data_IF_115142766815
#
_entry.id   IF_115142766815
#
_cell.length_a   1.000
_cell.length_b   1.000
_cell.length_c   1.000
_cell.angle_alpha   90.00
_cell.angle_beta   90.00
_cell.angle_gamma   90.00
#
_symmetry.space_group_name_H-M   'P 1'
#
loop_
_entity.id
_entity.type
_entity.pdbx_description
1 polymer ?
#
# COMPACT_ATOMS: atom_id res chain seq x y z
N UNK A 1 48.73 -45.46 59.06
CA UNK A 1 48.55 -44.91 57.67
C UNK A 1 47.62 -44.57 57.57
N UNK A 2 47.23 -43.74 57.20
CA UNK A 2 47.39 -42.44 56.60
C UNK A 2 46.86 -42.29 54.89
N UNK A 3 46.11 -41.87 54.01
CA UNK A 3 45.22 -41.83 53.25
C UNK A 3 43.78 -41.56 52.65
N UNK A 4 43.05 -40.57 53.16
CA UNK A 4 43.01 -39.05 51.98
C UNK A 4 42.82 -39.65 50.92
N UNK A 5 41.16 -39.52 50.45
CA UNK A 5 40.79 -38.01 49.90
C UNK A 5 41.44 -38.13 48.32
N UNK A 6 40.11 -37.93 47.24
CA UNK A 6 39.34 -37.40 46.40
C UNK A 6 40.54 -36.80 44.97
N UNK A 7 40.25 -36.99 43.91
CA UNK A 7 40.67 -35.85 43.09
C UNK A 7 41.15 -36.77 41.60
N UNK A 8 40.06 -35.58 40.62
CA UNK A 8 40.56 -35.55 39.14
C UNK A 8 41.52 -36.91 38.05
N UNK A 9 40.64 -37.03 36.76
CA UNK A 9 40.03 -36.20 36.10
C UNK A 9 40.16 -37.24 34.60
N UNK A 10 39.00 -36.08 33.79
CA UNK A 10 38.76 -36.07 32.53
C UNK A 10 39.37 -37.39 31.63
N UNK A 11 38.76 -37.49 30.64
CA UNK A 11 37.47 -37.20 29.06
C UNK A 11 37.24 -38.13 28.69
N UNK A 12 35.86 -37.82 27.56
CA UNK A 12 35.05 -36.91 27.54
C UNK A 12 33.50 -37.22 26.91
N UNK A 13 33.28 -36.67 25.73
CA UNK A 13 32.17 -36.49 25.20
C UNK A 13 30.64 -36.38 25.77
N UNK A 14 30.71 -35.08 26.17
CA UNK A 14 29.20 -34.76 26.37
C UNK A 14 28.32 -34.25 25.28
N UNK A 15 28.07 -34.40 23.84
CA UNK A 15 27.23 -33.63 23.17
C UNK A 15 26.25 -32.37 24.02
N UNK A 16 26.46 -31.18 23.52
CA UNK A 16 26.04 -30.12 24.01
C UNK A 16 25.05 -29.85 23.71
N UNK A 17 23.93 -29.86 24.86
CA UNK A 17 22.95 -28.88 24.52
C UNK A 17 21.70 -29.36 23.53
N UNK A 18 20.77 -29.91 23.99
CA UNK A 18 19.45 -30.39 23.68
C UNK A 18 19.27 -29.25 24.90
N UNK A 19 17.86 -27.79 24.04
CA UNK A 19 17.65 -26.95 25.33
C UNK A 19 16.54 -27.46 25.77
N UNK A 20 16.56 -27.05 27.83
CA UNK A 20 15.62 -27.65 28.93
C UNK A 20 14.27 -27.46 28.35
N UNK A 21 13.58 -28.00 28.40
CA UNK A 21 12.04 -27.75 27.99
C UNK A 21 11.39 -26.49 28.76
N UNK A 22 11.71 -25.97 29.61
CA UNK A 22 11.25 -24.71 30.17
C UNK A 22 12.04 -23.06 29.54
N UNK A 23 13.43 -23.50 28.60
CA UNK A 23 14.08 -22.44 27.64
C UNK A 23 13.04 -22.51 26.50
N UNK A 24 12.99 -23.74 26.12
CA UNK A 24 11.74 -24.15 24.85
C UNK A 24 10.23 -23.41 25.05
N UNK A 25 9.86 -23.52 26.41
CA UNK A 25 8.93 -23.37 26.54
C UNK A 25 8.69 -21.35 27.11
N UNK A 26 9.91 -20.84 27.44
CA UNK A 26 9.90 -19.40 27.52
C UNK A 26 10.06 -18.66 25.65
N UNK A 27 11.28 -19.61 25.15
CA UNK A 27 10.57 -19.62 23.34
C UNK A 27 9.45 -19.40 22.83
N UNK A 28 9.03 -19.86 23.05
CA UNK A 28 7.53 -20.08 22.60
C UNK A 28 6.52 -19.23 23.27
N UNK A 29 6.25 -18.80 24.11
CA UNK A 29 5.98 -17.96 24.37
C UNK A 29 6.55 -16.58 24.04
N UNK A 30 7.85 -16.44 23.84
CA UNK A 30 8.51 -15.00 23.32
C UNK A 30 7.89 -15.24 22.18
N UNK A 31 7.61 -15.97 21.08
CA UNK A 31 7.72 -16.64 20.02
C UNK A 31 5.74 -15.87 19.82
N UNK A 32 5.05 -16.18 20.52
CA UNK A 32 3.22 -16.12 20.94
C UNK A 32 3.22 -14.55 20.85
N UNK A 33 3.83 -14.01 21.82
CA UNK A 33 3.69 -12.77 21.95
C UNK A 33 4.10 -11.86 20.71
N UNK A 34 5.31 -12.30 20.55
CA UNK A 34 6.13 -11.45 19.03
C UNK A 34 4.86 -11.73 18.16
N UNK A 35 4.26 -12.74 17.45
CA UNK A 35 3.18 -13.40 16.84
C UNK A 35 1.90 -12.41 16.87
N UNK A 36 1.54 -11.47 18.08
CA UNK A 36 0.49 -11.45 17.89
C UNK A 36 0.28 -9.53 17.52
N UNK A 37 1.46 -8.99 17.33
CA UNK A 37 1.38 -7.61 17.23
C UNK A 37 1.73 -6.89 15.89
N UNK A 38 1.70 -7.33 15.06
CA UNK A 38 2.11 -7.27 13.29
C UNK A 38 0.85 -7.81 12.33
N UNK A 39 0.01 -6.72 12.17
CA UNK A 39 -0.73 -6.96 11.23
C UNK A 39 -0.01 -6.04 10.51
N UNK A 40 -0.01 -5.84 8.92
CA UNK A 40 0.65 -5.30 8.11
C UNK A 40 0.27 -3.92 8.03
N UNK A 41 1.36 -3.01 8.33
CA UNK A 41 1.28 -1.31 8.95
C UNK A 41 0.23 -1.02 7.70
N UNK A 42 -1.23 -0.59 7.59
CA UNK A 42 -2.13 -0.24 6.56
C UNK A 42 -1.41 1.06 5.98
N UNK A 43 -0.90 1.86 6.80
CA UNK A 43 0.42 3.15 6.42
C UNK A 43 1.26 2.88 5.52
N UNK A 44 1.65 1.49 5.01
CA UNK A 44 2.99 1.28 4.23
C UNK A 44 3.20 1.69 2.53
N UNK A 45 1.78 1.87 2.25
CA UNK A 45 1.28 2.35 0.64
C UNK A 45 0.58 3.19 0.31
N UNK A 46 -0.72 2.58 1.02
CA UNK A 46 -2.34 3.13 0.82
C UNK A 46 -2.45 4.92 1.04
N UNK A 47 -2.28 4.78 2.42
CA UNK A 47 -3.00 5.76 3.71
C UNK A 47 -1.76 7.03 3.18
N UNK A 48 -2.08 8.12 2.72
CA UNK A 48 -1.41 9.62 2.82
C UNK A 48 -1.15 10.12 4.09
N UNK A 49 -2.12 10.08 5.03
CA UNK A 49 -2.07 10.70 6.44
C UNK A 49 -2.88 9.68 7.83
N UNK A 50 -2.27 9.91 9.02
CA UNK A 50 -3.38 9.28 9.74
C UNK A 50 -4.61 9.53 10.23
N UNK A 51 -5.26 11.01 9.75
CA UNK A 51 -6.47 10.86 9.75
C UNK A 51 -7.16 10.81 8.66
N UNK A 52 -8.26 10.17 8.31
CA UNK A 52 -8.84 9.83 7.67
C UNK A 52 -9.45 10.38 6.36
N UNK A 53 -10.05 11.83 7.38
CA UNK A 53 -10.69 13.17 6.11
C UNK A 53 -9.74 13.87 5.36
N UNK A 54 -8.26 14.02 6.00
CA UNK A 54 -6.95 14.92 5.67
C UNK A 54 -6.40 13.97 4.45
N UNK A 55 -6.43 12.52 4.81
CA UNK A 55 -6.27 11.20 3.29
C UNK A 55 -6.49 11.73 2.51
N UNK A 56 -8.34 11.60 3.03
CA UNK A 56 -9.39 12.02 1.52
C UNK A 56 -9.24 13.23 0.70
N UNK A 57 -8.93 13.93 1.58
CA UNK A 57 -8.93 15.55 1.03
C UNK A 57 -7.34 15.84 0.06
N UNK A 58 -6.57 14.80 0.12
CA UNK A 58 -4.99 14.79 0.02
C UNK A 58 -5.16 14.10 -1.40
N UNK A 59 -5.65 12.82 -1.55
CA UNK A 59 -6.17 12.24 -2.22
C UNK A 59 -6.81 12.50 -3.70
N UNK A 60 -8.33 13.65 -2.56
CA UNK A 60 -9.02 14.19 -4.03
C UNK A 60 -8.17 15.70 -4.70
N UNK A 61 -7.35 15.91 -4.14
CA UNK A 61 -6.22 17.10 -4.75
C UNK A 61 -5.20 15.99 -5.36
N UNK A 62 -4.82 15.56 -5.27
CA UNK A 62 -3.90 14.49 -6.24
C UNK A 62 -4.61 14.03 -7.01
N UNK A 63 -5.86 13.59 -7.02
CA UNK A 63 -6.57 12.56 -8.16
C UNK A 63 -6.75 13.96 -9.11
N UNK A 64 -7.12 15.47 -8.62
CA UNK A 64 -7.94 16.40 -9.71
C UNK A 64 -6.59 16.72 -10.33
N UNK A 65 -5.31 16.67 -9.61
CA UNK A 65 -3.73 17.67 -10.37
C UNK A 65 -3.35 16.43 -11.34
N UNK A 66 -3.55 15.21 -10.92
CA UNK A 66 -2.93 14.11 -11.83
C UNK A 66 -3.88 14.00 -13.12
N UNK A 67 -5.34 13.56 -13.10
CA UNK A 67 -6.42 13.92 -13.87
C UNK A 67 -6.50 15.29 -14.99
N UNK A 68 -6.40 16.07 -14.25
CA UNK A 68 -5.99 17.30 -15.49
C UNK A 68 -5.35 17.15 -16.00
N UNK A 69 -3.38 16.63 -15.24
CA UNK A 69 -2.21 16.51 -16.25
C UNK A 69 -2.65 15.78 -17.32
N UNK A 70 -2.84 14.51 -16.70
CA UNK A 70 -3.33 13.64 -18.36
C UNK A 70 -3.88 13.76 -19.37
N UNK A 71 -5.29 14.76 -18.97
CA UNK A 71 -6.07 15.59 -20.12
C UNK A 71 -5.41 16.30 -21.14
N UNK A 72 -4.87 17.15 -19.98
CA UNK A 72 -3.96 18.32 -20.52
C UNK A 72 -3.10 18.28 -21.91
N UNK A 73 -2.10 16.68 -20.99
CA UNK A 73 -0.98 16.30 -22.04
C UNK A 73 -1.54 15.71 -23.32
N UNK A 74 -2.70 14.54 -23.51
CA UNK A 74 -3.19 14.02 -24.12
C UNK A 74 -3.74 15.39 -25.49
N UNK A 75 -4.45 16.16 -25.15
CA UNK A 75 -5.34 17.33 -25.50
C UNK A 75 -4.02 18.05 -26.37
N UNK A 76 -2.77 18.16 -25.60
CA UNK A 76 -1.68 18.30 -26.07
C UNK A 76 -1.11 18.45 -27.13
N UNK A 77 -1.47 16.36 -27.51
CA UNK A 77 -0.79 15.66 -28.37
C UNK A 77 -2.14 15.31 -29.53
N UNK A 78 -2.85 16.35 -29.53
CA UNK A 78 -4.11 16.08 -30.50
C UNK A 78 -4.87 14.78 -30.20
N UNK A 79 -4.62 14.31 -29.35
CA UNK A 79 -5.42 12.91 -28.73
C UNK A 79 -6.55 12.64 -27.98
N UNK A 80 -7.07 13.62 -27.30
CA UNK A 80 -8.07 13.44 -26.28
C UNK A 80 -9.23 12.85 -26.34
N UNK A 81 -8.93 12.02 -25.39
CA UNK A 81 -8.75 10.56 -24.37
C UNK A 81 -10.47 10.69 -24.25
N UNK A 82 -10.79 11.91 -23.96
CA UNK A 82 -12.62 11.87 -23.73
C UNK A 82 -13.08 13.32 -24.26
N UNK A 83 -14.52 13.61 -23.77
CA UNK A 83 -15.49 14.72 -24.26
C UNK A 83 -15.40 15.16 -22.71
N UNK A 84 -15.52 16.60 -22.40
CA UNK A 84 -14.96 17.31 -21.07
C UNK A 84 -16.14 18.36 -21.01
N UNK A 85 -16.43 17.95 -19.93
CA UNK A 85 -17.22 19.62 -19.58
C UNK A 85 -17.06 20.00 -17.87
N UNK A 86 -16.95 21.87 -17.40
CA UNK A 86 -16.11 21.38 -16.07
C UNK A 86 -17.24 20.67 -15.33
N UNK A 87 -18.14 20.81 -14.83
CA UNK A 87 -19.20 20.22 -13.66
C UNK A 87 -18.74 18.34 -13.97
N UNK A 88 -19.43 18.00 -14.84
CA UNK A 88 -18.76 16.54 -15.20
C UNK A 88 -17.50 16.16 -15.12
N UNK A 89 -16.92 16.85 -14.88
CA UNK A 89 -15.17 16.68 -14.90
C UNK A 89 -15.17 16.86 -13.21
N UNK A 90 -15.76 17.50 -12.64
CA UNK A 90 -15.36 17.91 -10.95
C UNK A 90 -16.37 17.02 -10.54
N UNK A 91 -17.39 16.18 -10.32
CA UNK A 91 -18.30 15.12 -10.61
C UNK A 91 -17.61 13.66 -10.01
N UNK A 92 -17.23 13.38 -11.76
CA UNK A 92 -16.45 12.28 -11.93
C UNK A 92 -15.09 12.54 -11.30
N UNK A 93 -14.02 13.43 -10.63
CA UNK A 93 -12.87 12.95 -10.38
C UNK A 93 -13.31 12.73 -8.58
N UNK A 94 -14.39 13.25 -8.16
CA UNK A 94 -15.24 12.99 -7.07
C UNK A 94 -15.62 11.71 -6.51
N UNK A 95 -16.21 11.09 -7.63
CA UNK A 95 -16.58 10.07 -7.60
C UNK A 95 -15.87 8.79 -7.69
N UNK A 96 -14.79 9.21 -8.32
CA UNK A 96 -13.61 8.32 -8.58
C UNK A 96 -12.86 8.67 -6.98
N UNK A 97 -12.38 9.15 -7.02
CA UNK A 97 -11.96 9.09 -5.71
C UNK A 97 -12.45 8.85 -4.24
N UNK A 98 -13.96 8.82 -4.09
CA UNK A 98 -14.67 8.41 -3.04
C UNK A 98 -14.93 6.77 -3.50
N UNK A 99 -15.05 6.43 -4.52
CA UNK A 99 -15.76 4.71 -4.92
C UNK A 99 -14.00 4.25 -4.87
N UNK A 100 -12.89 4.46 -4.95
CA UNK A 100 -11.15 4.36 -4.94
C UNK A 100 -10.87 3.87 -3.94
N UNK A 101 -11.29 5.05 -2.90
CA UNK A 101 -11.13 4.84 -1.43
C UNK A 101 -11.82 4.06 -0.63
N UNK A 102 -12.82 3.74 -0.84
CA UNK A 102 -13.89 2.78 -0.25
C UNK A 102 -13.60 1.07 -1.18
N UNK A 103 -13.42 1.37 -2.28
CA UNK A 103 -12.81 -0.28 -2.88
C UNK A 103 -11.27 -0.69 -2.38
N UNK A 104 -10.66 0.14 -2.25
CA UNK A 104 -9.10 -0.17 -1.59
C UNK A 104 -8.94 -0.20 -0.34
N UNK A 105 -9.93 0.28 0.30
CA UNK A 105 -9.93 -0.59 1.61
C UNK A 105 -10.37 -1.65 2.09
N UNK A 106 -11.74 -2.23 1.11
CA UNK A 106 -12.46 -3.20 0.85
C UNK A 106 -11.05 -4.26 0.39
N UNK A 107 -10.28 -4.09 -0.94
CA UNK A 107 -9.39 -4.86 -1.65
C UNK A 107 -8.51 -5.12 -0.23
N UNK A 108 -7.96 -4.09 0.61
CA UNK A 108 -7.05 -4.17 1.62
C UNK A 108 -7.60 -5.29 2.24
N UNK A 109 -9.27 -5.14 3.06
CA UNK A 109 -8.97 -5.75 4.46
C UNK A 109 -9.73 -7.01 4.08
N UNK A 110 -9.85 -7.66 2.71
CA UNK A 110 -10.23 -8.92 2.50
C UNK A 110 -9.11 -9.96 1.36
N UNK A 111 -8.22 -8.94 0.62
CA UNK A 111 -7.39 -9.36 -0.67
C UNK A 111 -5.82 -9.18 -0.54
N UNK A 112 -5.51 -8.88 0.59
CA UNK A 112 -4.13 -7.91 1.11
C UNK A 112 -2.82 -8.82 0.67
N UNK A 113 -3.28 -10.09 0.67
CA UNK A 113 -2.40 -11.35 -0.02
C UNK A 113 -1.98 -10.84 -1.68
N UNK A 114 -3.42 -10.96 -2.24
CA UNK A 114 -3.53 -10.84 -3.54
C UNK A 114 -2.33 -9.46 -4.46
N UNK A 115 -2.89 -8.25 -3.34
CA UNK A 115 -2.71 -7.22 -3.49
C UNK A 115 -1.24 -7.07 -3.77
N UNK A 116 -0.44 -7.75 -2.66
CA UNK A 116 0.82 -7.67 -2.88
C UNK A 116 1.62 -8.32 -3.71
N UNK A 117 0.68 -9.72 -4.26
CA UNK A 117 1.45 -10.60 -5.19
C UNK A 117 1.14 -10.07 -6.69
N UNK A 118 0.14 -9.45 -6.80
CA UNK A 118 -0.13 -8.72 -8.12
C UNK A 118 0.47 -7.33 -8.44
N UNK A 119 1.43 -6.75 -7.46
CA UNK A 119 2.91 -5.79 -8.17
C UNK A 119 1.46 -4.73 -7.89
N UNK A 120 0.32 -4.44 -7.37
CA UNK A 120 -0.42 -3.31 -8.28
C UNK A 120 -1.31 -3.31 -9.09
N UNK A 121 -1.03 -4.54 -10.06
CA UNK A 121 -1.54 -4.45 -11.54
C UNK A 121 -2.83 -4.85 -11.25
N UNK A 122 -3.59 -5.51 -10.13
CA UNK A 122 -4.85 -5.61 -9.85
C UNK A 122 -5.53 -4.23 -9.67
N UNK A 123 -5.24 -3.51 -8.84
CA UNK A 123 -5.34 -1.57 -8.82
C UNK A 123 -5.49 -1.07 -9.88
N UNK A 124 -5.32 -1.53 -10.83
CA UNK A 124 -5.00 -0.46 -12.27
C UNK A 124 -6.41 -1.44 -12.83
N UNK A 125 -6.74 -2.69 -12.73
CA UNK A 125 -8.03 -3.57 -13.38
C UNK A 125 -9.20 -3.00 -12.26
N UNK A 126 -9.21 -2.70 -11.49
CA UNK A 126 -10.27 -1.80 -10.47
C UNK A 126 -10.08 -0.58 -11.07
N UNK A 127 -9.28 0.00 -11.51
CA UNK A 127 -9.03 1.35 -11.82
C UNK A 127 -9.95 2.10 -13.46
N UNK A 128 -9.86 1.18 -13.58
CA UNK A 128 -10.50 0.59 -15.13
C UNK A 128 -12.15 0.22 -15.00
N UNK A 129 -12.21 -0.41 -14.04
CA UNK A 129 -13.78 -0.58 -13.99
C UNK A 129 -14.58 0.39 -13.17
N UNK A 130 -13.98 1.02 -12.05
CA UNK A 130 -14.12 2.26 -11.55
C UNK A 130 -14.74 3.21 -12.63
N UNK A 131 -13.84 3.58 -13.77
CA UNK A 131 -13.89 4.24 -14.53
C UNK A 131 -14.76 3.97 -15.50
N UNK A 132 -15.14 3.11 -15.81
CA UNK A 132 -16.31 2.35 -16.39
C UNK A 132 -17.30 2.68 -16.09
N UNK A 133 -17.84 2.52 -14.49
CA UNK A 133 -19.01 2.62 -13.84
C UNK A 133 -18.92 4.23 -13.83
N UNK A 134 -18.20 5.36 -13.88
CA UNK A 134 -18.43 6.48 -13.76
C UNK A 134 -18.73 7.10 -14.72
N UNK A 135 -18.45 6.53 -16.19
CA UNK A 135 -18.85 7.23 -17.30
C UNK A 135 -20.05 6.32 -17.96
N UNK A 136 -20.70 5.50 -16.85
CA UNK A 136 -22.20 5.05 -16.64
C UNK A 136 -22.87 6.24 -16.40
N UNK A 137 -22.20 6.43 -15.07
CA UNK A 137 -23.52 7.54 -14.11
C UNK A 137 -23.37 9.13 -14.47
N UNK A 138 -22.07 9.55 -15.25
CA UNK A 138 -22.05 10.81 -15.66
C UNK A 138 -21.88 10.90 -17.26
N UNK A 139 -22.95 10.51 -17.66
CA UNK A 139 -23.54 10.63 -19.13
C UNK A 139 -23.50 12.09 -19.61
N UNK A 140 -22.88 12.92 -19.18
CA UNK A 140 -22.89 14.38 -19.38
C UNK A 140 -21.45 14.83 -18.97
N UNK A 141 -20.59 15.36 -20.30
CA UNK A 141 -19.36 16.10 -19.79
C UNK A 141 -17.79 15.50 -18.99
N UNK A 142 -18.37 14.18 -19.62
CA UNK A 142 -17.38 12.99 -18.95
C UNK A 142 -17.42 11.93 -19.34
N UNK A 143 -17.38 11.96 -20.98
CA UNK A 143 -17.64 10.77 -21.47
C UNK A 143 -16.03 9.84 -22.66
N UNK A 144 -16.02 9.08 -22.28
CA UNK A 144 -14.46 8.69 -23.07
C UNK A 144 -14.80 8.14 -24.70
N UNK A 145 -13.98 8.82 -25.25
CA UNK A 145 -14.04 8.20 -27.15
C UNK A 145 -14.11 7.31 -27.33
N UNK A 146 -13.71 6.30 -26.16
CA UNK A 146 -13.37 4.69 -26.87
C UNK A 146 -13.02 3.76 -25.43
N UNK A 147 -12.80 2.48 -25.74
CA UNK A 147 -12.62 1.62 -24.14
C UNK A 147 -10.85 2.02 -23.99
N UNK A 148 -10.42 1.81 -25.45
CA UNK A 148 -9.04 1.92 -25.73
C UNK A 148 -8.25 3.61 -24.84
N UNK A 149 -9.12 4.50 -25.12
CA UNK A 149 -8.65 5.80 -24.65
C UNK A 149 -8.99 5.82 -23.04
N UNK A 150 -10.27 4.41 -22.64
CA UNK A 150 -10.17 4.87 -20.82
C UNK A 150 -9.00 3.70 -20.45
N UNK A 151 -8.56 3.36 -21.09
CA UNK A 151 -7.40 2.28 -20.65
C UNK A 151 -6.32 2.73 -20.53
N UNK A 152 -5.82 3.73 -21.93
CA UNK A 152 -4.68 4.51 -21.42
C UNK A 152 -4.79 5.41 -20.47
N UNK A 153 -6.24 5.65 -20.36
CA UNK A 153 -6.27 7.07 -19.31
C UNK A 153 -5.61 6.31 -17.72
N UNK A 154 -6.41 5.29 -17.51
CA UNK A 154 -6.10 4.33 -16.38
C UNK A 154 -4.95 3.67 -15.91
N UNK A 155 -4.03 3.61 -17.15
CA UNK A 155 -2.28 3.18 -17.19
C UNK A 155 -1.85 4.58 -16.34
N UNK A 156 -1.52 5.64 -17.78
CA UNK A 156 -0.56 6.64 -17.30
C UNK A 156 -1.11 6.90 -15.92
N UNK A 157 -2.61 7.50 -15.61
CA UNK A 157 -2.74 7.80 -14.62
C UNK A 157 -2.61 7.01 -13.28
N UNK A 158 -2.65 5.65 -12.73
CA UNK A 158 -1.91 4.90 -12.34
C UNK A 158 -0.85 4.85 -12.12
N UNK A 159 0.15 5.76 -12.97
CA UNK A 159 1.71 5.11 -13.10
C UNK A 159 1.71 6.40 -12.71
N UNK A 160 1.24 7.75 -13.30
CA UNK A 160 1.61 9.11 -12.49
C UNK A 160 1.40 9.40 -11.13
N UNK A 161 0.39 8.58 -10.93
CA UNK A 161 -0.50 8.66 -8.97
C UNK A 161 0.73 7.77 -8.39
N UNK A 162 1.42 6.71 -8.44
CA UNK A 162 1.93 6.19 -7.76
C UNK A 162 3.78 6.95 -7.86
N UNK A 163 3.57 7.34 -8.71
CA UNK A 163 5.26 8.16 -8.70
C UNK A 163 4.98 9.58 -7.93
N UNK A 164 3.61 10.31 -7.82
CA UNK A 164 2.91 11.15 -7.18
C UNK A 164 3.05 10.93 -6.06
N UNK A 165 2.35 9.69 -5.63
CA UNK A 165 2.16 9.24 -4.28
C UNK A 165 3.41 9.18 -3.30
N UNK A 166 4.40 8.44 -4.00
CA UNK A 166 5.86 8.20 -3.40
C UNK A 166 6.59 9.87 -3.22
N UNK A 167 6.24 10.35 -4.05
CA UNK A 167 6.86 11.97 -3.92
C UNK A 167 6.31 12.46 -2.91
N UNK A 168 5.01 12.55 -2.90
CA UNK A 168 4.72 13.00 -1.76
C UNK A 168 4.58 12.96 -0.57
N UNK A 169 4.92 11.72 -0.38
CA UNK A 169 5.64 10.32 0.52
C UNK A 169 6.45 10.86 1.50
N UNK A 170 7.71 10.72 0.82
CA UNK A 170 9.25 11.02 0.67
C UNK A 170 9.00 13.29 1.36
N UNK A 171 8.02 13.60 1.02
CA UNK A 171 8.34 14.83 0.95
C UNK A 171 7.29 15.40 2.80
N UNK A 172 6.11 14.56 3.01
CA UNK A 172 5.57 14.62 4.05
C UNK A 172 6.65 13.75 5.14
N UNK A 173 7.00 13.06 4.62
CA UNK A 173 7.59 12.20 5.99
C UNK A 173 9.27 12.13 5.93
N UNK A 174 9.67 13.38 5.57
CA UNK A 174 10.95 13.46 5.77
C UNK A 174 11.51 13.90 6.73
N UNK A 175 10.92 13.70 8.07
CA UNK A 175 11.34 13.84 9.41
C UNK A 175 11.03 12.50 9.90
N UNK A 176 10.40 11.42 9.38
CA UNK A 176 10.52 9.98 10.30
C UNK A 176 10.16 9.03 9.18
N UNK A 177 10.65 8.98 8.22
CA UNK A 177 11.04 7.22 7.66
C UNK A 177 11.90 6.23 8.25
N UNK A 178 11.34 5.96 9.76
CA UNK A 178 11.82 4.62 10.26
C UNK A 178 11.76 3.61 8.88
N UNK A 179 12.12 3.64 8.37
CA UNK A 179 12.32 2.35 7.18
C UNK A 179 13.03 1.39 7.66
N UNK A 180 12.71 0.19 7.56
CA UNK A 180 13.17 -1.28 8.70
C UNK A 180 13.78 -1.30 10.12
N UNK A 181 13.42 -1.67 10.95
CA UNK A 181 14.01 -1.97 11.93
C UNK A 181 15.49 -1.59 12.78
N UNK A 182 15.72 -0.17 12.99
CA UNK A 182 16.38 0.50 13.26
C UNK A 182 16.00 0.83 14.95
N UNK A 183 16.16 0.10 16.24
CA UNK A 183 16.02 -0.12 17.62
C UNK A 183 17.34 1.28 17.51
N UNK A 184 16.74 2.52 18.28
CA UNK A 184 17.39 3.41 18.69
C UNK A 184 18.18 2.77 20.35
N UNK A 185 19.19 2.67 20.45
CA UNK A 185 19.86 2.74 22.06
C UNK A 185 19.75 4.34 22.00
#
# INVERSE_FOLDING_TARGET
>A
MLGENIMNQNNNNKDPKKPTEEELRKLLEDLKNKKHGKGVPLSLGFLLHRNYLIHLLLSLGINFVLSAVVIGLASGINQPLMQIDFPGYVLAIVLLTLIENVIKMLLFKYLTRIMILSMGLLSVFVQIIILYIISLIVSTGFEFNGIEHMIVFAFVFSILRVILSNYIRKWLYREHLIIFGGKRK
#
